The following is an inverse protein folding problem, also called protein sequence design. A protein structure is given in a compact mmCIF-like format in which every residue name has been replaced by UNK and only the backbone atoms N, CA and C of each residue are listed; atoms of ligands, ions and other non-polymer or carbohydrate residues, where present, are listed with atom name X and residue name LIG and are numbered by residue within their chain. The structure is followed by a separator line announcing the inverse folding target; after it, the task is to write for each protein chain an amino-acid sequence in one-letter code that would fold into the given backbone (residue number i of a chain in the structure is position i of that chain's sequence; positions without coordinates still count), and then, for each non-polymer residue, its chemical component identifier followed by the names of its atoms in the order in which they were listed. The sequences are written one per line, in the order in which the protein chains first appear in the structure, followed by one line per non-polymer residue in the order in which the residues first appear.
data_IF_020801737122
#
_entry.id   IF_020801737122
#
_cell.length_a   1.000
_cell.length_b   1.000
_cell.length_c   1.000
_cell.angle_alpha   90.00
_cell.angle_beta   90.00
_cell.angle_gamma   90.00
#
_symmetry.space_group_name_H-M   'P 1'
#
loop_
_entity.id
_entity.type
_entity.pdbx_description
1 polymer ?
#
# COMPACT_ATOMS: atom_id res chain seq x y z
N UNK A 1 20.14 3.67 11.56
CA UNK A 1 19.22 2.43 12.11
C UNK A 1 18.84 1.98 10.51
N UNK A 2 18.49 1.11 10.37
CA UNK A 2 18.31 0.10 8.97
C UNK A 2 17.33 0.23 8.52
N UNK A 3 16.91 1.28 7.43
CA UNK A 3 16.07 1.65 6.84
C UNK A 3 15.24 0.37 5.80
N UNK A 4 15.79 -0.98 5.98
CA UNK A 4 15.16 -1.92 5.31
C UNK A 4 14.01 -2.69 6.66
N UNK A 5 14.54 -1.89 7.75
CA UNK A 5 13.43 -2.82 8.88
C UNK A 5 12.50 -2.06 9.01
N UNK A 6 12.52 -0.84 8.81
CA UNK A 6 11.49 0.40 8.71
C UNK A 6 10.21 -0.23 7.46
N UNK A 7 11.09 -0.41 6.44
CA UNK A 7 10.49 -0.83 5.09
C UNK A 7 9.73 -2.01 5.36
N UNK A 8 9.85 -3.01 5.78
CA UNK A 8 9.81 -4.38 6.06
C UNK A 8 8.13 -4.25 7.48
N UNK A 9 8.79 -3.57 7.93
CA UNK A 9 7.52 -3.22 9.03
C UNK A 9 6.62 -2.88 8.52
N UNK A 10 6.28 -1.31 7.81
CA UNK A 10 5.27 -1.00 7.15
C UNK A 10 4.54 -1.75 6.44
N UNK A 11 5.20 -2.49 5.56
CA UNK A 11 4.62 -3.69 4.35
C UNK A 11 3.74 -5.14 5.12
N UNK A 12 4.47 -5.26 6.84
CA UNK A 12 3.90 -6.31 7.43
C UNK A 12 2.63 -5.77 8.51
N UNK A 13 2.88 -3.97 8.29
CA UNK A 13 1.54 -3.33 9.00
C UNK A 13 0.38 -3.20 7.52
N UNK A 14 0.72 -3.36 6.34
CA UNK A 14 -0.27 -3.08 5.20
C UNK A 14 -0.97 -4.41 5.01
N UNK A 15 0.17 -5.37 5.05
CA UNK A 15 -0.39 -6.99 5.14
C UNK A 15 -1.72 -7.23 6.63
N UNK A 16 -1.59 -6.28 7.70
CA UNK A 16 -2.40 -6.54 8.47
C UNK A 16 -3.72 -5.67 8.18
N UNK A 17 -3.77 -5.04 7.82
CA UNK A 17 -4.72 -3.74 7.23
C UNK A 17 -5.42 -4.79 6.31
N UNK A 18 -4.95 -5.33 5.22
CA UNK A 18 -5.56 -6.32 4.32
C UNK A 18 -6.43 -7.42 4.87
N UNK A 19 -6.34 -7.72 6.65
CA UNK A 19 -7.10 -8.59 7.43
C UNK A 19 -8.32 -8.17 7.30
N UNK A 20 -8.62 -6.66 7.67
CA UNK A 20 -9.62 -6.02 7.79
C UNK A 20 -10.61 -6.30 6.53
N UNK A 21 -12.14 -6.30 6.56
CA UNK A 21 -13.18 -6.22 6.14
C UNK A 21 -12.96 -5.05 5.30
N UNK A 22 -12.52 -3.65 6.02
CA UNK A 22 -13.25 -2.65 5.00
C UNK A 22 -11.64 -1.83 4.88
N UNK A 23 -10.65 -1.48 4.09
CA UNK A 23 -9.84 -0.69 3.87
C UNK A 23 -9.60 0.86 3.20
N UNK A 24 -9.38 1.35 4.18
CA UNK A 24 -9.86 2.62 3.43
C UNK A 24 -8.65 3.59 2.97
N UNK A 25 -8.69 4.25 2.20
CA UNK A 25 -7.33 5.18 1.50
C UNK A 25 -6.95 5.59 1.83
N UNK A 26 -6.96 6.53 3.36
CA UNK A 26 -6.71 7.32 4.18
C UNK A 26 -6.28 6.17 5.29
N UNK A 27 -6.58 4.91 5.92
CA UNK A 27 -5.73 4.18 6.50
C UNK A 27 -4.05 3.91 5.72
N UNK A 28 -4.17 3.96 5.24
CA UNK A 28 -2.38 3.72 4.35
C UNK A 28 -1.37 5.17 4.55
N UNK A 29 -0.41 4.38 4.45
CA UNK A 29 0.58 5.74 4.91
C UNK A 29 0.95 6.76 3.97
N UNK A 30 1.66 8.12 3.61
CA UNK A 30 1.53 8.43 2.37
C UNK A 30 2.01 8.05 1.33
N UNK A 31 2.95 7.54 1.45
CA UNK A 31 3.97 6.99 0.54
C UNK A 31 3.88 6.42 -0.23
N UNK A 32 2.59 4.67 0.93
CA UNK A 32 2.25 4.27 -0.70
C UNK A 32 0.68 4.48 -0.85
N UNK A 33 0.10 5.44 -0.33
CA UNK A 33 -0.86 5.70 -0.71
C UNK A 33 -0.88 6.79 -2.68
N UNK A 34 0.17 7.43 -2.55
CA UNK A 34 0.67 7.56 -4.05
C UNK A 34 0.77 6.68 -5.20
N UNK A 35 1.03 5.30 -5.05
CA UNK A 35 1.45 4.25 -5.37
C UNK A 35 0.48 3.42 -6.01
N UNK A 36 -0.38 3.07 -4.86
CA UNK A 36 -1.34 2.37 -4.68
C UNK A 36 -2.60 3.81 -5.50
N UNK A 37 -2.84 4.73 -5.34
CA UNK A 37 -3.61 5.76 -6.03
C UNK A 37 -3.62 5.53 -7.82
N UNK A 38 -2.25 5.60 -8.13
CA UNK A 38 -1.60 4.57 -9.37
C UNK A 38 -2.11 3.62 -9.67
N UNK A 39 -1.86 2.55 -9.24
CA UNK A 39 -2.13 1.64 -9.50
C UNK A 39 -3.56 1.43 -9.27
N UNK A 40 -4.89 2.09 -8.55
CA UNK A 40 -5.94 1.85 -9.17
C UNK A 40 -6.98 3.14 -9.92
N UNK A 41 -5.54 3.63 -10.41
CA UNK A 41 -6.17 4.62 -12.15
C UNK A 41 -7.02 3.66 -12.81
N UNK A 42 -8.27 4.09 -13.30
CA UNK A 42 -9.33 3.60 -14.17
C UNK A 42 -9.89 2.29 -13.54
N UNK A 43 -9.40 1.84 -11.98
CA UNK A 43 -10.45 0.69 -11.51
C UNK A 43 -11.67 1.42 -10.70
N UNK A 44 -12.95 0.49 -10.33
CA UNK A 44 -13.90 0.94 -9.61
C UNK A 44 -13.69 1.18 -8.21
N UNK A 45 -13.79 1.73 -7.39
CA UNK A 45 -13.93 2.20 -5.90
C UNK A 45 -14.96 2.50 -5.61
N UNK A 46 -15.15 1.88 -3.98
CA UNK A 46 -16.48 1.98 -3.33
C UNK A 46 -16.37 3.26 -2.37
N UNK A 47 -17.29 4.02 -2.38
CA UNK A 47 -16.95 5.25 -1.10
C UNK A 47 -18.01 4.64 -0.12
N UNK A 48 -17.21 4.62 1.11
CA UNK A 48 -18.38 4.58 2.09
C UNK A 48 -18.16 5.24 3.21
N UNK A 49 -19.20 6.05 3.97
CA UNK A 49 -18.96 7.66 5.24
C UNK A 49 -17.93 8.71 4.12
N UNK A 50 -18.41 8.83 2.70
CA UNK A 50 -17.23 10.06 1.84
C UNK A 50 -15.93 9.52 2.50
N UNK A 51 -15.22 8.35 2.52
CA UNK A 51 -14.23 7.60 2.42
C UNK A 51 -13.87 6.92 1.52
N UNK A 52 -12.77 6.47 0.38
CA UNK A 52 -13.18 6.00 -0.88
C UNK A 52 -12.41 4.62 0.39
N UNK A 53 -13.04 3.25 -0.11
CA UNK A 53 -12.41 1.92 0.06
C UNK A 53 -12.17 1.98 -0.93
N UNK A 54 -11.06 0.57 -0.49
CA UNK A 54 -10.26 0.02 -1.70
C UNK A 54 -10.98 -1.54 -1.08
N UNK A 55 -11.23 -2.59 -2.38
CA UNK A 55 -12.20 -3.54 -2.20
C UNK A 55 -10.83 -4.47 -2.39
N UNK A 56 -11.33 -5.31 -1.32
CA UNK A 56 -10.01 -6.47 -0.59
C UNK A 56 -9.18 -7.15 -1.41
N UNK A 57 -9.82 -7.67 -2.80
CA UNK A 57 -8.93 -7.91 -3.97
C UNK A 57 -8.03 -6.89 -4.57
N UNK A 58 -8.50 -5.97 -4.78
CA UNK A 58 -7.57 -4.79 -5.23
C UNK A 58 -6.38 -4.63 -4.76
N UNK A 59 -6.89 -4.32 -3.08
CA UNK A 59 -5.88 -4.66 -2.37
C UNK A 59 -5.09 -5.43 -2.17
N UNK A 60 -5.40 -6.76 -1.56
CA UNK A 60 -4.55 -7.75 -2.44
C UNK A 60 -3.47 -7.78 -3.63
N UNK A 61 -3.82 -7.67 -4.46
CA UNK A 61 -3.28 -7.27 -6.00
C UNK A 61 -2.15 -6.45 -6.04
N UNK A 62 -2.45 -5.09 -5.10
CA UNK A 62 -1.38 -4.05 -4.46
C UNK A 62 -0.86 -4.52 -4.00
N UNK A 63 -0.91 -5.07 -2.87
CA UNK A 63 0.02 -5.92 -2.09
C UNK A 63 0.99 -6.52 -2.82
N UNK A 64 0.68 -7.63 -3.59
CA UNK A 64 1.46 -8.83 -3.77
C UNK A 64 2.07 -7.80 -4.67
N UNK A 65 1.87 -6.95 -5.72
CA UNK A 65 3.06 -6.04 -6.13
C UNK A 65 4.36 -5.27 -5.79
N UNK A 66 3.39 -4.71 -4.43
CA UNK A 66 3.97 -4.11 -3.70
C UNK A 66 5.25 -5.10 -3.15
N UNK A 67 5.14 -6.31 -2.70
CA UNK A 67 5.98 -7.19 -2.18
C UNK A 67 6.81 -7.72 -2.89
N UNK A 68 6.01 -8.24 -4.35
CA UNK A 68 7.68 -8.59 -5.67
C UNK A 68 8.35 -7.33 -5.77
N UNK A 69 7.54 -5.50 -5.78
CA UNK A 69 8.41 -4.94 -6.01
C UNK A 69 9.09 -4.60 -4.75
N UNK A 70 9.14 -5.16 -3.76
CA UNK A 70 9.66 -4.78 -2.33
C UNK A 70 10.93 -4.65 -2.06
N UNK A 71 11.75 -5.44 -2.68
CA UNK A 71 12.93 -5.52 -3.28
C UNK A 71 13.77 -4.22 -4.27
N UNK A 72 12.72 -4.02 -4.90
CA UNK A 72 13.05 -2.70 -6.07
C UNK A 72 12.93 -1.46 -5.03
N UNK A 73 12.13 -1.42 -4.39
CA UNK A 73 11.48 0.48 -3.11
C UNK A 73 12.72 -0.31 -2.38
N UNK A 74 13.22 -1.03 -2.00
CA UNK A 74 14.65 -1.10 -1.43
C UNK A 74 15.93 -0.69 -2.06
N UNK A 75 15.90 -0.56 -3.37
CA UNK A 75 16.79 0.11 -4.23
C UNK A 75 16.44 1.82 -4.39
N UNK A 76 15.48 1.43 -4.61
CA UNK A 76 14.90 3.12 -4.73
C UNK A 76 14.80 4.57 -3.77
N UNK A 77 14.82 3.86 -2.48
CA UNK A 77 14.89 4.47 -1.33
C UNK A 77 16.74 4.65 -1.30
N UNK A 78 16.97 3.59 -1.41
CA UNK A 78 18.68 4.03 -1.22
C UNK A 78 19.08 5.55 -2.77
N UNK A 79 18.75 5.63 -3.07
CA UNK A 79 18.93 6.81 -4.23
C UNK A 79 18.55 8.23 -3.87
N UNK A 80 17.93 8.06 -2.49
CA UNK A 80 17.52 10.01 -2.34
C UNK A 80 18.36 10.03 -0.99
N UNK A 81 19.77 10.13 -0.88
CA UNK A 81 20.48 10.58 -0.06
C UNK A 81 21.67 11.46 -1.28
#
# INVERSE_FOLDING_TARGET
MNQLALISGKIGALWTLSKKDIIFLNDLPQEFKADLQTFIIGETLYMKEGKLVIGNNLYKKWLRKLQARGFDYEIDFKNSD
#
